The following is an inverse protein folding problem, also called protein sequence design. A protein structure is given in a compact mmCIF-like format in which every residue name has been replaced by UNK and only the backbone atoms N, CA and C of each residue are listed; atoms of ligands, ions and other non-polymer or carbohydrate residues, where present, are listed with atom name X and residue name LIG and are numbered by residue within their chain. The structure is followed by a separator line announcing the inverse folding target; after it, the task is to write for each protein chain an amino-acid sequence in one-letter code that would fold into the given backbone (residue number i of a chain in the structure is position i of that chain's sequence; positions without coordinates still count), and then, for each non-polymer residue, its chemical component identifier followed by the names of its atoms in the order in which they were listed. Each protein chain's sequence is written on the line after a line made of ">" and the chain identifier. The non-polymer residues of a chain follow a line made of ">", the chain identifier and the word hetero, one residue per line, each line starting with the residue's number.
data_IF_912840865895
#
_entry.id   IF_912840865895
#
_cell.length_a   1.000
_cell.length_b   1.000
_cell.length_c   1.000
_cell.angle_alpha   90.00
_cell.angle_beta   90.00
_cell.angle_gamma   90.00
#
_symmetry.space_group_name_H-M   'P 1'
#
loop_
_entity.id
_entity.type
_entity.pdbx_description
1 polymer ?
#
# COMPACT_ATOMS: atom_id res chain seq x y z
N UNK A 1 1.00 5.15 56.26
CA UNK A 1 0.69 4.54 54.97
C UNK A 1 1.24 5.60 53.76
N UNK A 2 1.93 5.08 53.14
CA UNK A 2 2.79 4.85 52.07
C UNK A 2 2.92 6.18 51.08
N UNK A 3 3.52 7.07 50.96
CA UNK A 3 4.05 8.21 50.48
C UNK A 3 4.21 7.64 49.11
N UNK A 4 3.68 8.00 47.85
CA UNK A 4 4.32 7.44 46.60
C UNK A 4 4.32 8.62 45.97
N UNK A 5 5.46 9.09 45.84
CA UNK A 5 6.32 10.38 44.81
C UNK A 5 6.71 9.09 43.91
N UNK A 6 5.61 9.25 42.83
CA UNK A 6 6.05 9.32 41.45
C UNK A 6 7.07 10.05 40.30
N UNK A 7 8.63 9.94 40.46
CA UNK A 7 9.06 10.78 40.17
C UNK A 7 9.22 11.06 38.33
N UNK A 8 8.74 11.91 38.03
CA UNK A 8 8.80 12.35 36.69
C UNK A 8 10.14 11.78 35.72
N UNK A 9 10.42 10.51 35.62
CA UNK A 9 11.55 10.41 34.64
C UNK A 9 11.17 11.46 33.60
N UNK A 10 12.33 12.79 33.26
CA UNK A 10 12.59 14.01 32.62
C UNK A 10 13.66 13.07 31.60
N UNK A 11 12.56 12.29 30.48
CA UNK A 11 13.47 12.00 29.24
C UNK A 11 13.89 12.85 28.57
N UNK A 12 15.33 13.32 28.85
CA UNK A 12 16.13 13.74 27.78
C UNK A 12 16.22 13.56 26.62
N UNK A 13 15.27 13.61 25.51
CA UNK A 13 15.48 13.44 24.13
C UNK A 13 16.43 13.21 23.38
N UNK A 14 17.56 12.92 22.96
CA UNK A 14 18.72 13.63 22.57
C UNK A 14 18.15 13.27 20.74
N UNK A 15 18.02 14.80 20.75
CA UNK A 15 17.30 15.21 19.32
C UNK A 15 18.23 14.71 17.84
N UNK A 16 18.78 13.21 17.78
CA UNK A 16 19.02 12.60 16.36
C UNK A 16 17.41 12.60 15.32
N UNK A 17 17.41 13.78 15.06
CA UNK A 17 16.30 13.84 13.99
C UNK A 17 16.22 12.92 12.92
N UNK A 18 15.74 11.75 13.28
CA UNK A 18 15.71 10.88 11.49
C UNK A 18 15.64 11.64 10.45
N UNK A 19 16.03 11.34 9.56
CA UNK A 19 15.65 12.23 8.27
C UNK A 19 14.38 11.52 8.15
N UNK A 20 13.28 12.69 7.65
CA UNK A 20 12.01 12.76 7.62
C UNK A 20 11.71 12.08 6.22
N UNK A 21 10.63 10.88 5.75
CA UNK A 21 10.05 10.44 4.65
C UNK A 21 8.45 10.41 4.71
N UNK A 22 8.20 10.48 3.15
CA UNK A 22 7.03 10.40 2.99
C UNK A 22 6.31 9.36 3.33
N UNK A 23 5.69 8.86 4.25
CA UNK A 23 5.09 7.10 4.40
C UNK A 23 3.47 7.26 4.19
N UNK A 24 3.69 6.45 2.75
CA UNK A 24 2.56 5.87 2.54
C UNK A 24 2.11 4.61 2.61
N UNK A 25 0.64 4.21 3.39
CA UNK A 25 -0.11 2.84 2.82
C UNK A 25 -1.32 2.86 1.88
N UNK A 26 -1.81 1.64 1.82
CA UNK A 26 -2.98 1.21 0.86
C UNK A 26 -4.05 0.36 1.65
N UNK A 27 -5.08 1.34 1.96
CA UNK A 27 -5.99 0.50 2.54
C UNK A 27 -6.78 -0.24 1.95
N UNK A 28 -6.70 -1.42 1.66
CA UNK A 28 -7.49 -3.03 1.01
C UNK A 28 -8.70 -3.07 1.90
N UNK A 29 -8.89 -2.72 2.93
CA UNK A 29 -9.89 -3.44 4.20
C UNK A 29 -9.13 -4.76 4.63
N UNK A 30 -7.63 -4.49 4.67
CA UNK A 30 -6.49 -6.18 5.50
C UNK A 30 -5.65 -5.38 6.40
N UNK A 31 -6.22 -4.17 6.82
CA UNK A 31 -5.54 -3.12 7.90
C UNK A 31 -3.69 -3.10 7.52
N UNK A 32 -3.36 -2.88 6.20
CA UNK A 32 -2.13 -2.65 6.36
C UNK A 32 -1.75 -1.29 6.36
N UNK A 33 -2.42 -0.68 7.70
CA UNK A 33 -1.71 0.19 8.44
C UNK A 33 -0.93 0.09 9.70
N UNK A 34 -1.46 -0.99 9.93
CA UNK A 34 -0.41 -1.73 11.23
C UNK A 34 0.81 -1.65 10.91
N UNK A 35 1.05 -2.11 9.74
CA UNK A 35 2.13 -2.31 9.32
C UNK A 35 3.09 -0.92 9.11
N UNK A 36 2.79 0.25 8.76
CA UNK A 36 2.54 0.97 8.85
C UNK A 36 2.75 1.93 9.77
N UNK A 37 1.96 1.85 10.96
CA UNK A 37 2.45 2.16 11.92
C UNK A 37 3.51 2.78 12.90
N UNK A 38 4.34 1.58 12.71
CA UNK A 38 6.15 1.84 13.63
C UNK A 38 6.58 2.68 12.86
N UNK A 39 6.28 3.16 11.53
CA UNK A 39 7.34 3.99 10.47
C UNK A 39 6.77 5.78 10.84
N UNK A 40 5.47 6.07 11.92
CA UNK A 40 5.18 7.15 12.15
C UNK A 40 6.39 8.21 12.88
N UNK A 41 7.32 7.66 13.34
CA UNK A 41 8.46 8.53 13.95
C UNK A 41 9.49 9.19 12.79
N UNK A 42 9.29 8.80 11.50
CA UNK A 42 10.12 9.15 10.44
C UNK A 42 9.12 9.74 9.47
N UNK A 43 7.85 9.16 9.82
CA UNK A 43 6.71 9.94 8.51
C UNK A 43 6.59 11.46 9.07
N UNK A 44 6.44 11.97 7.65
CA UNK A 44 6.64 13.79 7.76
C UNK A 44 5.52 14.26 8.45
N UNK A 45 5.55 14.79 8.79
CA UNK A 45 4.48 15.49 10.03
C UNK A 45 3.47 14.45 11.08
N UNK A 46 4.13 13.60 11.27
CA UNK A 46 3.50 12.01 11.67
C UNK A 46 2.44 11.66 11.28
N UNK A 47 2.64 11.81 9.92
CA UNK A 47 1.16 11.76 9.18
C UNK A 47 1.83 10.69 8.09
N UNK A 48 0.99 9.31 8.34
CA UNK A 48 0.99 8.37 6.89
C UNK A 48 -0.29 8.28 6.24
N UNK A 49 0.02 8.33 5.17
CA UNK A 49 -0.59 8.81 4.13
C UNK A 49 -1.33 7.89 3.61
N UNK A 50 -2.81 7.67 3.19
CA UNK A 50 -3.58 6.17 2.74
C UNK A 50 -3.83 6.69 1.08
N UNK A 51 -2.90 6.37 0.55
CA UNK A 51 -3.35 5.79 -0.93
C UNK A 51 -4.36 5.54 -1.70
N UNK A 52 -4.89 4.86 -0.60
CA UNK A 52 -6.74 4.45 -1.30
C UNK A 52 -7.58 5.34 -0.83
N UNK A 53 -7.41 6.29 0.17
CA UNK A 53 -8.30 6.97 0.72
C UNK A 53 -7.32 8.25 1.51
N UNK A 54 -6.76 9.22 0.25
CA UNK A 54 -6.74 10.73 0.55
C UNK A 54 -7.70 11.65 0.73
N UNK A 55 -6.86 13.04 1.14
CA UNK A 55 -7.82 14.03 1.02
C UNK A 55 -7.69 14.80 -0.27
N UNK A 56 -8.72 15.21 -0.91
CA UNK A 56 -8.47 15.73 -1.82
C UNK A 56 -8.35 14.91 -2.97
N UNK A 57 -8.52 13.49 -3.13
CA UNK A 57 -8.29 12.59 -3.76
C UNK A 57 -9.70 12.84 -5.20
N UNK A 58 -9.22 12.57 -6.36
CA UNK A 58 -10.51 12.41 -7.58
C UNK A 58 -11.31 11.46 -7.28
N UNK A 59 -12.03 11.48 -8.19
CA UNK A 59 -13.36 10.78 -8.52
C UNK A 59 -12.67 8.98 -8.84
N UNK A 60 -12.24 9.71 -10.26
CA UNK A 60 -11.97 8.38 -10.88
C UNK A 60 -10.92 7.32 -10.21
N UNK A 61 -9.50 8.38 -9.29
CA UNK A 61 -8.75 7.12 -8.74
C UNK A 61 -9.84 6.45 -7.44
N UNK A 62 -10.98 7.17 -7.10
CA UNK A 62 -11.69 6.58 -5.69
C UNK A 62 -12.10 5.49 -6.49
N UNK A 63 -12.69 5.80 -7.61
CA UNK A 63 -13.86 4.44 -8.15
C UNK A 63 -12.63 3.36 -8.59
N UNK A 64 -11.13 3.18 -9.47
CA UNK A 64 -10.63 2.48 -9.41
C UNK A 64 -10.52 1.54 -8.05
N UNK A 65 -9.86 2.48 -7.15
CA UNK A 65 -9.61 1.38 -5.46
C UNK A 65 -10.76 0.93 -4.87
N UNK A 66 -12.02 1.53 -5.26
CA UNK A 66 -13.38 0.80 -5.14
C UNK A 66 -13.55 -0.60 -5.93
N UNK A 67 -13.34 -0.40 -6.97
CA UNK A 67 -13.65 -1.29 -8.18
C UNK A 67 -12.42 -2.46 -8.00
N UNK A 68 -11.23 -2.27 -7.49
CA UNK A 68 -10.17 -3.26 -7.02
C UNK A 68 -10.79 -3.76 -6.12
N UNK A 69 -11.41 -3.24 -5.11
CA UNK A 69 -11.26 -3.76 -3.70
C UNK A 69 -12.36 -4.70 -3.68
N UNK A 70 -13.85 -4.08 -4.70
CA UNK A 70 -14.71 -4.99 -4.56
C UNK A 70 -14.47 -6.72 -5.63
N UNK A 71 -13.64 -6.19 -6.75
CA UNK A 71 -12.86 -7.24 -7.43
C UNK A 71 -12.16 -8.76 -6.46
N UNK A 72 -11.19 -7.76 -5.55
CA UNK A 72 -10.56 -8.79 -4.84
C UNK A 72 -11.51 -9.56 -3.69
N UNK A 73 -12.29 -8.74 -3.01
CA UNK A 73 -13.33 -9.20 -2.11
C UNK A 73 -14.50 -10.52 -2.71
N UNK A 74 -14.37 -10.44 -4.04
CA UNK A 74 -15.20 -11.29 -5.12
C UNK A 74 -14.49 -12.15 -5.65
N UNK A 75 -12.92 -12.47 -5.77
CA UNK A 75 -12.40 -13.25 -5.74
C UNK A 75 -11.80 -14.12 -4.63
N UNK A 76 -11.71 -13.57 -3.54
CA UNK A 76 -11.58 -14.17 -1.91
C UNK A 76 -12.52 -14.64 -1.60
N UNK A 77 -13.76 -14.48 -1.76
CA UNK A 77 -15.26 -15.01 -1.39
C UNK A 77 -15.23 -16.30 -2.59
N UNK A 78 -15.35 -16.00 -3.66
CA UNK A 78 -14.82 -17.58 -4.69
C UNK A 78 -14.02 -18.25 -4.63
N UNK A 79 -12.89 -18.11 -4.28
CA UNK A 79 -11.68 -19.27 -3.79
C UNK A 79 -12.47 -19.93 -2.48
N UNK A 80 -13.24 -19.78 -1.58
CA UNK A 80 -14.00 -20.30 -0.65
C UNK A 80 -15.06 -21.67 -1.06
N UNK A 81 -15.44 -21.38 -2.27
CA UNK A 81 -16.73 -21.88 -3.22
C UNK A 81 -15.82 -22.93 -3.91
N UNK A 82 -15.89 -24.22 -3.33
CA UNK A 82 -15.45 -25.29 -3.85
C UNK A 82 -16.38 -25.98 -5.34
N UNK A 83 -17.24 -25.69 -6.39
CA UNK A 83 -17.76 -25.51 -7.03
C UNK A 83 -17.92 -24.71 -8.25
N UNK A 84 -16.82 -25.01 -8.75
CA UNK A 84 -16.27 -24.26 -10.05
C UNK A 84 -15.93 -24.85 -11.30
N UNK A 85 -16.36 -25.28 -12.26
CA UNK A 85 -16.41 -26.32 -13.12
C UNK A 85 -15.16 -26.16 -14.13
N UNK A 86 -14.42 -26.67 -14.55
CA UNK A 86 -13.51 -27.18 -14.85
C UNK A 86 -12.49 -26.29 -16.23
N UNK A 87 -13.35 -25.70 -17.05
CA UNK A 87 -13.40 -24.80 -17.40
C UNK A 87 -12.43 -23.23 -16.70
N UNK A 88 -13.50 -22.77 -15.97
CA UNK A 88 -13.36 -21.75 -14.75
C UNK A 88 -12.36 -21.90 -14.05
N UNK A 89 -11.76 -23.58 -13.10
CA UNK A 89 -10.93 -23.62 -12.42
C UNK A 89 -9.80 -23.18 -12.93
N UNK A 90 -9.33 -23.88 -14.29
CA UNK A 90 -8.33 -24.03 -15.64
C UNK A 90 -7.95 -22.34 -15.61
N UNK A 91 -8.59 -21.50 -16.18
CA UNK A 91 -8.71 -19.76 -16.48
C UNK A 91 -8.16 -19.44 -14.68
N UNK A 92 -8.93 -19.35 -13.72
CA UNK A 92 -8.34 -19.01 -12.91
C UNK A 92 -6.94 -19.74 -12.01
N UNK A 93 -6.47 -21.03 -12.17
CA UNK A 93 -5.25 -20.62 -11.74
C UNK A 93 -4.44 -20.68 -12.78
N UNK A 94 -4.37 -20.72 -13.91
CA UNK A 94 -3.51 -19.67 -14.66
C UNK A 94 -3.35 -18.41 -14.36
N UNK A 95 -4.53 -17.71 -13.99
CA UNK A 95 -4.49 -16.09 -13.63
C UNK A 95 -4.22 -15.72 -12.16
N UNK A 96 -3.49 -16.89 -11.25
CA UNK A 96 -3.21 -17.16 -9.63
C UNK A 96 -1.73 -17.67 -9.64
N UNK A 97 -1.13 -18.47 -10.86
CA UNK A 97 -0.34 -19.17 -10.52
C UNK A 97 0.97 -18.29 -10.42
N UNK A 98 1.29 -18.74 -9.02
CA UNK A 98 2.99 -17.96 -8.45
C UNK A 98 3.74 -18.36 -9.04
N UNK A 99 4.89 -17.74 -10.20
CA UNK A 99 5.87 -18.86 -10.79
C UNK A 99 6.61 -19.16 -9.58
N UNK A 100 7.56 -20.23 -9.81
CA UNK A 100 8.30 -20.66 -8.78
C UNK A 100 9.18 -19.88 -8.57
N UNK A 101 9.50 -19.35 -7.15
CA UNK A 101 10.89 -18.92 -6.96
C UNK A 101 12.07 -18.41 -7.42
N UNK A 102 12.95 -19.51 -8.06
CA UNK A 102 13.83 -19.64 -9.01
C UNK A 102 13.57 -20.31 -10.43
N UNK A 103 12.80 -19.79 -11.12
CA UNK A 103 12.26 -19.94 -12.69
C UNK A 103 13.60 -20.54 -13.48
N UNK A 104 13.40 -21.50 -13.77
CA UNK A 104 14.53 -21.62 -15.12
C UNK A 104 14.22 -20.67 -16.73
N UNK A 105 13.41 -20.12 -16.14
CA UNK A 105 13.20 -19.19 -17.74
C UNK A 105 12.87 -17.95 -17.32
N UNK A 106 13.43 -16.91 -18.46
CA UNK A 106 12.83 -15.67 -18.42
C UNK A 106 11.51 -15.02 -17.97
N UNK A 107 11.52 -13.98 -16.72
CA UNK A 107 10.62 -13.52 -16.48
C UNK A 107 10.06 -11.66 -16.80
N UNK A 108 11.04 -11.46 -17.51
CA UNK A 108 11.08 -10.22 -17.66
C UNK A 108 9.75 -9.73 -18.43
N UNK A 109 9.13 -10.48 -19.34
CA UNK A 109 7.66 -9.77 -19.74
C UNK A 109 6.98 -9.70 -18.49
N UNK A 110 6.16 -8.69 -18.67
CA UNK A 110 4.97 -8.13 -17.86
C UNK A 110 3.63 -9.19 -17.69
N UNK A 111 3.49 -9.90 -17.08
CA UNK A 111 2.01 -10.40 -16.18
C UNK A 111 0.82 -9.39 -17.05
N UNK A 112 -0.30 -9.93 -17.26
CA UNK A 112 -1.72 -8.50 -17.85
C UNK A 112 -1.81 -8.32 -16.89
N UNK A 113 -1.40 -8.47 -15.37
CA UNK A 113 -1.87 -7.53 -14.63
C UNK A 113 -0.94 -6.66 -13.99
N UNK A 114 0.73 -6.49 -14.59
CA UNK A 114 1.17 -5.30 -14.64
C UNK A 114 0.68 -4.36 -16.33
N UNK A 115 0.63 -5.17 -16.74
CA UNK A 115 0.45 -4.41 -17.91
C UNK A 115 -1.04 -3.63 -18.06
N UNK A 116 -2.24 -4.31 -17.51
CA UNK A 116 -3.51 -3.74 -17.01
C UNK A 116 -2.74 -2.29 -15.80
N UNK A 117 -2.02 -2.30 -14.59
CA UNK A 117 -1.64 -1.41 -13.40
C UNK A 117 -1.67 -0.78 -14.40
N UNK A 118 0.13 -0.94 -15.26
CA UNK A 118 0.60 0.03 -16.31
C UNK A 118 -0.28 0.63 -16.89
N UNK A 119 -1.21 0.11 -17.44
CA UNK A 119 -2.09 1.05 -18.50
C UNK A 119 -3.21 2.35 -17.58
N UNK A 120 -3.29 1.84 -16.44
CA UNK A 120 -4.11 2.80 -15.27
C UNK A 120 -3.27 3.77 -14.93
N UNK A 121 -1.99 4.19 -14.79
CA UNK A 121 -1.52 4.59 -14.09
C UNK A 121 -1.02 5.52 -15.55
N UNK A 122 -0.36 4.98 -16.49
CA UNK A 122 0.07 5.72 -17.92
C UNK A 122 -1.09 6.34 -18.55
N UNK A 123 -2.57 5.59 -18.81
CA UNK A 123 -3.71 6.61 -20.05
C UNK A 123 -4.62 6.78 -18.89
N UNK A 124 -4.85 6.40 -17.88
CA UNK A 124 -5.94 6.76 -16.94
C UNK A 124 -5.20 7.55 -15.69
N UNK A 125 -3.97 8.08 -15.83
CA UNK A 125 -3.51 9.01 -14.65
C UNK A 125 -3.15 8.75 -13.27
N UNK A 126 -3.99 7.61 -12.82
CA UNK A 126 -4.29 6.59 -11.58
C UNK A 126 -2.83 7.27 -10.62
N UNK A 127 -3.60 7.79 -9.62
CA UNK A 127 -2.23 8.37 -8.62
C UNK A 127 -1.49 9.80 -8.83
N UNK A 128 -1.86 10.57 -10.34
CA UNK A 128 -1.23 11.54 -10.34
C UNK A 128 -1.37 12.78 -9.58
N UNK A 129 -2.40 12.62 -9.14
CA UNK A 129 -2.80 13.85 -7.97
C UNK A 129 -1.68 13.70 -6.79
N UNK A 130 -1.98 12.24 -6.52
CA UNK A 130 -1.22 12.15 -5.00
C UNK A 130 0.38 12.29 -5.23
N UNK A 131 0.82 12.01 -6.15
CA UNK A 131 2.11 12.31 -6.76
C UNK A 131 2.64 13.64 -6.47
N UNK A 132 1.48 14.49 -7.41
CA UNK A 132 1.58 15.53 -7.61
C UNK A 132 1.61 16.84 -6.48
N UNK A 133 0.65 15.76 -5.67
CA UNK A 133 0.96 16.24 -3.64
C UNK A 133 1.58 16.19 -3.10
N UNK A 134 2.76 15.06 -3.06
CA UNK A 134 3.69 14.77 -2.46
C UNK A 134 5.18 15.55 -3.36
N UNK A 135 5.14 15.86 -4.31
CA UNK A 135 5.93 16.71 -5.21
C UNK A 135 6.35 18.08 -4.96
N UNK A 136 4.67 18.39 -4.60
CA UNK A 136 4.57 20.22 -4.01
C UNK A 136 5.96 20.72 -2.63
N UNK A 137 6.56 19.27 -2.25
CA UNK A 137 7.40 20.11 -0.66
C UNK A 137 8.46 18.41 -1.14
N UNK A 138 9.34 18.76 -1.40
CA UNK A 138 10.72 18.10 -1.37
C UNK A 138 11.19 17.80 0.09
N UNK A 139 10.90 16.56 0.32
CA UNK A 139 11.54 15.96 1.61
C UNK A 139 12.60 15.62 1.49
N UNK A 140 13.71 15.86 2.46
CA UNK A 140 15.11 16.11 1.89
C UNK A 140 15.22 14.36 1.48
N UNK A 141 15.54 13.98 0.73
CA UNK A 141 15.97 12.15 0.33
C UNK A 141 16.91 12.23 0.97
N UNK A 142 17.76 10.74 1.80
CA UNK A 142 18.96 10.95 2.39
C UNK A 142 20.17 10.92 1.03
N UNK A 143 20.97 11.92 1.31
CA UNK A 143 22.22 11.86 0.26
C UNK A 143 22.68 10.81 0.84
N UNK A 144 22.93 9.85 -0.51
CA UNK A 144 23.93 8.67 -0.25
C UNK A 144 25.73 9.31 -0.40
#
# INVERSE_FOLDING_TARGET
>A
MTNKNYIQHNHNNHNHGYPKAWVVSVDMGYGHQRAAFPLKKIAYGGKIINASNYAGMPRSDRKTWRESKKFYEFMSRFKRIPVVGEAAFNIYDKLQEIPSFYPKRDLSDPSVQIEQTSALIKKREWGKQLIHTLNKKKIPRRAK
#
